data_IF_957203241381
#
_entry.id   IF_957203241381
#
_cell.length_a   1.000
_cell.length_b   1.000
_cell.length_c   1.000
_cell.angle_alpha   90.00
_cell.angle_beta   90.00
_cell.angle_gamma   90.00
#
_symmetry.space_group_name_H-M   'P 1'
#
loop_
_entity.id
_entity.type
_entity.pdbx_description
1 polymer ?
#
# COMPACT_ATOMS: atom_id res chain seq x y z
N UNK A 1 1.12 -23.80 11.15
CA UNK A 1 0.59 -22.37 10.92
C UNK A 1 -1.12 -22.28 9.97
N UNK A 2 -1.71 -21.64 10.97
CA UNK A 2 -3.13 -22.02 10.49
C UNK A 2 -3.55 -21.37 9.32
N UNK A 3 -4.24 -21.83 8.25
CA UNK A 3 -4.69 -21.26 7.26
C UNK A 3 -5.28 -19.98 6.99
N UNK A 4 -5.84 -19.49 8.31
CA UNK A 4 -5.74 -17.93 8.46
C UNK A 4 -4.53 -17.46 8.67
N UNK A 5 -3.27 -17.60 9.02
CA UNK A 5 -1.98 -16.91 9.36
C UNK A 5 -1.41 -17.10 7.79
N UNK A 6 -1.23 -18.03 6.80
CA UNK A 6 -1.06 -18.06 5.66
C UNK A 6 -1.90 -17.45 4.56
N UNK A 7 -3.35 -16.70 4.79
CA UNK A 7 -3.84 -15.92 3.79
C UNK A 7 -3.27 -14.46 4.73
N UNK A 8 -3.16 -14.31 5.75
CA UNK A 8 -2.32 -12.54 6.22
C UNK A 8 -1.31 -12.52 5.50
N UNK A 9 -0.42 -13.86 5.40
CA UNK A 9 0.59 -13.10 4.72
C UNK A 9 0.58 -12.55 3.49
N UNK A 10 -0.04 -13.95 2.42
CA UNK A 10 -0.01 -13.52 1.34
C UNK A 10 -1.03 -12.13 1.45
N UNK A 11 -1.61 -11.83 1.93
CA UNK A 11 -2.77 -10.47 1.45
C UNK A 11 -1.39 -9.25 2.04
N UNK A 12 -0.58 -9.84 3.22
CA UNK A 12 0.59 -8.71 3.55
C UNK A 12 1.32 -8.06 2.37
N UNK A 13 1.74 -9.36 1.83
CA UNK A 13 2.82 -9.09 0.64
C UNK A 13 1.88 -8.47 -0.43
N UNK A 14 1.02 -8.98 -1.14
CA UNK A 14 0.18 -8.83 -2.01
C UNK A 14 -0.05 -6.93 -1.83
N UNK A 15 -0.41 -6.27 -0.66
CA UNK A 15 -1.28 -4.82 -0.19
C UNK A 15 0.45 -3.91 -0.27
N UNK A 16 1.62 -4.71 -0.02
CA UNK A 16 2.98 -3.91 -0.01
C UNK A 16 3.57 -4.17 -1.51
N UNK A 17 3.80 -4.90 -2.14
CA UNK A 17 4.01 -5.68 -3.55
C UNK A 17 3.57 -5.01 -4.88
N UNK A 18 1.77 -4.90 -4.85
CA UNK A 18 1.13 -4.17 -5.90
C UNK A 18 1.48 -2.54 -6.07
N UNK A 19 1.08 -2.02 -4.78
CA UNK A 19 1.36 -0.34 -4.80
C UNK A 19 3.00 -0.61 -5.43
N UNK A 20 4.12 -0.77 -4.82
CA UNK A 20 5.66 -0.62 -5.27
C UNK A 20 5.72 -1.41 -6.60
N UNK A 21 5.00 -1.94 -7.31
CA UNK A 21 5.12 -2.30 -8.79
C UNK A 21 4.41 -0.99 -9.50
N UNK A 22 3.23 -0.73 -8.80
CA UNK A 22 2.51 0.22 -9.97
C UNK A 22 3.48 1.95 -10.12
N UNK A 23 4.04 1.98 -8.57
CA UNK A 23 5.10 3.28 -8.31
C UNK A 23 6.54 3.06 -9.06
N UNK A 24 6.91 1.65 -9.24
CA UNK A 24 8.29 1.70 -10.54
C UNK A 24 7.74 1.50 -12.05
N UNK A 25 6.37 1.02 -12.36
CA UNK A 25 5.93 1.21 -13.40
C UNK A 25 5.28 2.89 -14.14
N UNK A 26 5.00 3.53 -13.24
CA UNK A 26 4.77 5.06 -13.27
C UNK A 26 6.01 5.92 -13.02
N UNK A 27 7.58 5.28 -12.76
CA UNK A 27 8.81 6.01 -12.58
C UNK A 27 9.16 5.93 -14.06
N UNK A 28 9.34 4.49 -14.78
CA UNK A 28 9.81 3.78 -15.85
C UNK A 28 9.14 4.82 -16.78
N UNK A 29 7.46 4.54 -16.88
CA UNK A 29 6.27 4.83 -17.84
C UNK A 29 6.73 6.46 -17.64
N UNK A 30 7.53 7.23 -18.93
CA UNK A 30 8.00 8.74 -18.92
C UNK A 30 6.75 9.63 -19.72
N UNK A 31 5.50 8.87 -19.45
CA UNK A 31 4.18 9.59 -20.40
C UNK A 31 2.91 10.11 -19.01
N UNK A 32 3.43 10.64 -17.77
CA UNK A 32 2.63 11.10 -17.64
C UNK A 32 3.33 12.25 -17.24
N UNK A 33 2.92 13.74 -16.92
CA UNK A 33 3.25 15.11 -16.11
C UNK A 33 3.84 14.74 -15.03
N UNK A 34 4.32 15.80 -14.21
CA UNK A 34 5.00 15.54 -12.71
C UNK A 34 3.84 15.47 -11.76
N UNK A 35 2.78 16.33 -12.12
CA UNK A 35 1.49 16.37 -11.51
C UNK A 35 0.88 15.06 -11.23
N UNK A 36 0.33 14.82 -12.44
CA UNK A 36 -0.02 13.58 -12.73
C UNK A 36 0.55 12.00 -12.19
N UNK A 37 1.92 12.03 -11.99
CA UNK A 37 2.25 10.94 -11.60
C UNK A 37 2.54 11.08 -9.73
N UNK A 38 2.45 12.38 -9.11
CA UNK A 38 2.11 12.82 -8.10
C UNK A 38 0.43 12.03 -7.87
N UNK A 39 0.18 12.34 -8.06
CA UNK A 39 -1.36 12.48 -7.88
C UNK A 39 -1.52 10.67 -8.06
N UNK A 40 -0.82 10.25 -8.95
CA UNK A 40 -1.07 8.27 -8.75
C UNK A 40 -0.35 7.75 -7.93
N UNK A 41 0.67 8.39 -7.31
CA UNK A 41 1.68 7.61 -6.29
C UNK A 41 0.83 7.66 -5.20
N UNK A 42 0.15 9.14 -4.70
CA UNK A 42 -0.90 9.26 -3.67
C UNK A 42 -1.46 8.11 -3.59
N UNK A 43 -2.65 8.49 -4.52
CA UNK A 43 -3.85 7.44 -4.81
C UNK A 43 -3.79 5.85 -4.41
N UNK A 44 -2.36 5.27 -4.77
CA UNK A 44 -1.60 3.87 -4.75
C UNK A 44 -1.65 3.66 -3.41
N UNK A 45 -0.81 4.40 -2.84
CA UNK A 45 -0.18 4.53 -1.15
C UNK A 45 -1.54 5.21 -0.35
N UNK A 46 -2.50 5.44 -0.59
CA UNK A 46 -3.36 6.05 0.39
C UNK A 46 -3.96 4.59 1.16
N UNK A 47 -4.50 3.38 0.54
CA UNK A 47 -4.72 2.24 0.77
C UNK A 47 -3.84 1.67 2.40
N UNK A 48 -2.57 1.48 2.02
CA UNK A 48 -1.70 0.93 2.49
C UNK A 48 -1.64 1.68 4.04
N UNK A 49 -1.35 3.15 3.37
CA UNK A 49 -1.47 4.23 4.91
C UNK A 49 -2.58 3.98 5.71
N UNK A 50 -3.92 4.19 4.86
CA UNK A 50 -5.20 4.13 5.94
C UNK A 50 -4.90 3.07 6.30
N UNK A 51 -5.13 2.09 6.09
CA UNK A 51 -5.00 0.59 6.82
C UNK A 51 -3.87 0.96 8.19
N UNK A 52 -2.99 1.18 8.25
CA UNK A 52 -1.74 1.29 9.03
C UNK A 52 -2.19 2.11 9.62
N UNK A 53 -3.01 3.30 9.43
CA UNK A 53 -3.12 4.16 10.62
C UNK A 53 -4.40 3.93 11.68
N UNK A 54 -5.59 3.28 10.73
CA UNK A 54 -6.62 2.22 11.57
C UNK A 54 -5.76 1.54 12.34
N UNK A 55 -5.01 0.26 11.54
CA UNK A 55 -4.50 -0.16 12.90
C UNK A 55 -3.91 0.41 14.14
N UNK A 56 -2.84 1.65 14.15
CA UNK A 56 -2.31 2.55 15.05
C UNK A 56 -3.38 2.87 15.89
N UNK A 57 -4.45 3.26 15.44
CA UNK A 57 -5.79 3.81 16.10
C UNK A 57 -5.87 3.06 16.99
N UNK A 58 -6.60 1.43 16.29
CA UNK A 58 -7.22 0.55 17.10
C UNK A 58 -6.25 -0.04 18.53
N UNK A 59 -5.53 -0.01 18.50
CA UNK A 59 -3.95 -0.72 19.13
C UNK A 59 -3.26 0.13 19.78
N UNK A 60 -3.21 1.74 19.41
CA UNK A 60 -2.38 2.38 19.75
C UNK A 60 -2.59 3.17 21.36
N UNK A 61 -4.44 2.84 20.86
CA UNK A 61 -5.63 3.52 22.05
C UNK A 61 -5.69 2.48 22.82
N UNK A 62 -5.15 1.50 23.34
CA UNK A 62 -4.89 0.73 23.96
C UNK A 62 -3.65 0.66 25.15
N UNK A 63 -3.64 1.90 25.78
CA UNK A 63 -2.93 2.48 26.45
C UNK A 63 -3.75 2.48 27.77
#
# INVERSE_FOLDING_TARGET
>A
MDFQTIITYIFGFLVIAIPLLAIYKCILNNDHTKGERILWMAGVLIIPVFGGVIYLIMHGWKK
#
